data_IF_847377307007
#
_entry.id   IF_847377307007
#
_cell.length_a   1.000
_cell.length_b   1.000
_cell.length_c   1.000
_cell.angle_alpha   90.00
_cell.angle_beta   90.00
_cell.angle_gamma   90.00
#
_symmetry.space_group_name_H-M   'P 1'
#
loop_
_entity.id
_entity.type
_entity.pdbx_description
1 polymer ?
#
# COMPACT_ATOMS: atom_id res chain seq x y z
N UNK A 1 -25.77 -77.10 -21.07
CA UNK A 1 -26.77 -75.85 -21.42
C UNK A 1 -27.01 -74.69 -21.06
N UNK A 2 -26.93 -73.37 -21.19
CA UNK A 2 -27.54 -72.66 -20.64
C UNK A 2 -27.48 -71.98 -19.35
N UNK A 3 -27.04 -71.14 -18.13
CA UNK A 3 -26.68 -70.04 -18.50
C UNK A 3 -27.93 -69.25 -17.75
N UNK A 4 -27.52 -69.02 -16.03
CA UNK A 4 -28.10 -67.79 -15.75
C UNK A 4 -27.46 -67.07 -14.70
N UNK A 5 -26.96 -65.64 -14.65
CA UNK A 5 -26.21 -65.15 -13.75
C UNK A 5 -27.84 -64.48 -12.97
N UNK A 6 -27.54 -64.14 -11.58
CA UNK A 6 -28.50 -63.94 -10.79
C UNK A 6 -27.64 -62.62 -9.43
N UNK A 7 -27.46 -61.53 -9.93
CA UNK A 7 -26.91 -60.33 -9.17
C UNK A 7 -27.31 -60.28 -7.88
N UNK A 8 -26.90 -60.57 -6.44
CA UNK A 8 -26.76 -60.03 -5.05
C UNK A 8 -26.12 -58.64 -4.82
N UNK A 9 -27.11 -57.62 -5.34
CA UNK A 9 -26.69 -56.40 -5.26
C UNK A 9 -26.69 -55.49 -3.43
N UNK A 10 -25.60 -55.11 -3.40
CA UNK A 10 -25.04 -54.41 -2.16
C UNK A 10 -24.94 -53.08 -2.17
N UNK A 11 -25.93 -52.57 -1.39
CA UNK A 11 -25.97 -50.91 -1.32
C UNK A 11 -25.06 -50.65 -0.14
N UNK A 12 -23.98 -50.46 -0.88
CA UNK A 12 -23.18 -49.46 0.30
C UNK A 12 -23.63 -48.27 0.54
N UNK A 13 -23.76 -47.89 1.75
CA UNK A 13 -23.71 -46.44 2.51
C UNK A 13 -22.84 -45.79 2.51
N UNK A 14 -22.37 -44.56 1.51
CA UNK A 14 -21.50 -43.81 1.49
C UNK A 14 -21.66 -42.64 2.67
N UNK A 15 -20.97 -42.77 3.51
CA UNK A 15 -20.65 -41.83 5.20
C UNK A 15 -20.11 -40.71 4.38
N UNK A 16 -20.89 -39.63 4.10
CA UNK A 16 -20.39 -38.36 3.98
C UNK A 16 -19.73 -38.12 5.17
N UNK A 17 -18.08 -38.44 5.32
CA UNK A 17 -17.34 -37.56 6.14
C UNK A 17 -17.39 -36.11 6.05
N UNK A 18 -18.04 -35.57 7.26
CA UNK A 18 -17.88 -34.25 7.11
C UNK A 18 -16.92 -33.13 7.08
N UNK A 19 -16.46 -32.90 6.50
CA UNK A 19 -14.67 -32.54 6.45
C UNK A 19 -14.98 -31.16 7.21
N UNK A 20 -14.30 -30.78 8.39
CA UNK A 20 -14.25 -29.46 8.89
C UNK A 20 -13.48 -28.36 8.29
N UNK A 21 -14.95 -27.84 7.97
CA UNK A 21 -14.05 -26.43 7.21
C UNK A 21 -13.17 -25.65 8.19
N UNK A 22 -12.26 -25.83 8.41
CA UNK A 22 -11.21 -25.20 9.62
C UNK A 22 -11.77 -23.47 9.44
N UNK A 23 -12.29 -23.10 10.47
CA UNK A 23 -11.76 -21.57 10.31
C UNK A 23 -10.70 -20.67 10.21
N UNK A 24 -10.39 -20.19 8.60
CA UNK A 24 -9.34 -19.41 8.27
C UNK A 24 -8.91 -18.62 10.04
N UNK A 25 -8.06 -18.62 10.18
CA UNK A 25 -7.18 -18.01 11.11
C UNK A 25 -6.79 -16.53 10.13
N UNK A 26 -6.69 -15.89 10.97
CA UNK A 26 -6.62 -14.70 10.04
C UNK A 26 -4.92 -14.50 10.44
N UNK A 27 -3.88 -14.28 9.35
CA UNK A 27 -2.81 -13.95 9.40
C UNK A 27 -2.60 -13.22 10.49
N UNK A 28 -1.43 -14.13 11.41
CA UNK A 28 -0.76 -13.30 12.47
C UNK A 28 0.18 -11.94 12.46
N UNK A 29 -0.33 -10.88 12.86
CA UNK A 29 0.35 -10.04 12.63
C UNK A 29 1.80 -9.74 12.53
N UNK A 30 2.29 -9.59 12.21
CA UNK A 30 4.03 -9.38 12.33
C UNK A 30 4.58 -8.73 13.36
N UNK A 31 3.95 -7.88 14.16
CA UNK A 31 4.26 -7.68 15.07
C UNK A 31 3.53 -7.10 16.44
N UNK A 32 3.87 -6.66 17.80
CA UNK A 32 2.88 -6.77 18.75
C UNK A 32 2.16 -4.83 18.65
N UNK A 33 1.11 -5.24 18.49
CA UNK A 33 0.15 -3.84 17.91
C UNK A 33 0.12 -2.85 18.97
N UNK A 34 0.14 -3.50 20.48
CA UNK A 34 -0.15 -2.62 21.50
C UNK A 34 1.35 -1.83 21.91
N UNK A 35 2.50 -2.31 21.44
CA UNK A 35 3.83 -1.86 21.13
C UNK A 35 3.76 -0.67 20.11
N UNK A 36 3.21 -1.44 19.06
CA UNK A 36 3.39 -0.27 17.69
C UNK A 36 2.27 0.75 18.30
N UNK A 37 1.15 0.88 18.80
CA UNK A 37 0.75 1.53 19.24
C UNK A 37 1.47 3.24 20.47
N UNK A 38 2.24 2.21 21.14
CA UNK A 38 2.94 3.43 22.27
C UNK A 38 3.78 4.18 21.29
N UNK A 39 4.55 3.61 20.52
CA UNK A 39 5.87 3.85 19.43
C UNK A 39 5.00 5.25 18.47
N UNK A 40 3.97 4.52 18.46
CA UNK A 40 3.06 6.05 17.20
C UNK A 40 2.77 7.16 17.91
N UNK A 41 1.75 6.39 18.79
CA UNK A 41 1.20 8.07 19.18
C UNK A 41 2.58 8.94 20.45
N UNK A 42 3.38 8.12 21.46
CA UNK A 42 4.29 8.69 21.87
C UNK A 42 5.32 8.79 21.61
N UNK A 43 6.16 8.12 20.47
CA UNK A 43 7.26 8.38 19.82
C UNK A 43 8.46 6.92 21.42
N UNK A 44 9.73 7.21 21.04
CA UNK A 44 10.48 6.43 22.07
C UNK A 44 11.79 6.80 22.16
N UNK A 45 12.32 7.07 23.82
CA UNK A 45 13.30 7.80 23.85
C UNK A 45 13.17 9.20 23.55
N UNK A 46 14.11 9.98 23.25
CA UNK A 46 14.37 11.41 22.95
C UNK A 46 14.57 11.65 21.39
N UNK A 47 15.10 10.47 20.97
CA UNK A 47 15.36 10.49 19.48
C UNK A 47 14.51 10.04 18.86
N UNK A 48 13.55 9.16 18.95
CA UNK A 48 11.60 9.16 17.71
C UNK A 48 10.94 9.86 18.47
N UNK A 49 10.25 11.16 17.69
CA UNK A 49 9.02 11.83 18.10
C UNK A 49 8.05 10.60 17.80
N UNK A 50 6.88 10.80 18.82
CA UNK A 50 5.43 10.55 17.97
C UNK A 50 5.33 10.23 16.44
N UNK A 51 5.15 9.38 15.97
CA UNK A 51 4.90 8.88 14.36
C UNK A 51 3.36 9.77 14.03
N UNK A 52 2.29 10.05 15.18
CA UNK A 52 1.55 10.69 15.03
C UNK A 52 1.16 12.55 14.85
N UNK A 53 2.50 12.68 15.25
CA UNK A 53 2.69 14.26 14.87
C UNK A 53 2.71 14.72 13.38
N UNK A 54 3.30 13.72 12.71
CA UNK A 54 3.31 14.02 11.31
C UNK A 54 2.68 13.09 10.24
N UNK A 55 1.93 12.08 10.36
CA UNK A 55 1.13 10.92 9.86
C UNK A 55 -0.02 11.64 10.28
N UNK A 56 -0.40 12.13 11.56
CA UNK A 56 -2.03 11.40 11.68
C UNK A 56 -1.91 10.79 13.07
N UNK A 57 -3.03 11.58 14.06
CA UNK A 57 -3.09 10.53 15.41
C UNK A 57 -4.04 9.27 14.57
N UNK A 58 -4.47 9.22 13.74
CA UNK A 58 -5.17 8.45 12.50
C UNK A 58 -4.47 7.73 11.17
N UNK A 59 -3.62 8.31 11.57
CA UNK A 59 -1.81 7.92 10.46
C UNK A 59 -2.69 7.77 8.97
N UNK A 60 -3.72 8.87 8.40
CA UNK A 60 -3.76 9.91 7.56
C UNK A 60 -3.32 10.15 6.59
N UNK A 61 -2.08 10.93 7.27
CA UNK A 61 -1.18 11.94 6.86
C UNK A 61 -1.62 13.32 6.22
N UNK A 62 -1.26 13.56 5.47
CA UNK A 62 -1.26 15.46 5.24
C UNK A 62 -0.80 16.02 4.35
N UNK A 63 -1.54 16.68 3.27
CA UNK A 63 -0.70 17.03 2.07
C UNK A 63 -0.29 18.41 2.26
N UNK A 64 0.14 18.80 3.33
CA UNK A 64 0.52 20.02 3.16
C UNK A 64 2.03 19.27 4.04
N UNK A 65 2.40 18.73 4.90
CA UNK A 65 3.21 18.18 5.12
C UNK A 65 3.72 17.00 4.26
N UNK A 66 3.27 16.69 2.97
CA UNK A 66 4.00 15.68 2.05
C UNK A 66 4.13 14.36 2.59
N UNK A 67 2.97 14.07 3.84
CA UNK A 67 3.36 12.96 4.66
C UNK A 67 2.06 11.77 3.70
N UNK A 68 2.61 10.57 4.20
CA UNK A 68 1.76 9.48 3.24
C UNK A 68 0.46 9.00 4.81
N UNK A 69 -0.36 8.22 4.29
CA UNK A 69 -1.06 7.97 4.86
C UNK A 69 -0.70 6.55 4.80
N UNK A 70 -0.25 6.05 6.10
CA UNK A 70 -0.03 4.36 6.86
C UNK A 70 -1.27 4.03 7.45
N UNK A 71 -2.21 4.59 7.60
CA UNK A 71 -3.47 3.52 8.06
C UNK A 71 -4.16 2.68 7.25
N UNK A 72 -4.31 1.37 7.49
CA UNK A 72 -4.88 0.43 6.38
C UNK A 72 -3.38 0.18 4.99
N UNK A 73 -1.82 0.39 5.75
CA UNK A 73 -1.64 0.37 4.45
C UNK A 73 -0.96 -1.40 4.76
N UNK A 74 -0.28 -2.24 3.79
CA UNK A 74 0.68 -3.59 4.11
C UNK A 74 1.44 -3.60 5.33
N UNK A 75 1.30 -4.20 5.95
CA UNK A 75 2.19 -4.10 7.21
C UNK A 75 3.69 -4.47 6.76
N UNK A 76 3.73 -5.58 5.88
CA UNK A 76 5.27 -6.00 5.44
C UNK A 76 5.42 -4.68 4.05
N UNK A 77 4.49 -3.99 3.72
CA UNK A 77 5.18 -2.68 2.51
C UNK A 77 5.98 -1.92 4.00
N UNK A 78 4.96 -1.39 4.83
CA UNK A 78 5.50 -0.40 6.01
C UNK A 78 7.12 -1.01 6.43
N UNK A 79 6.63 -2.23 7.21
CA UNK A 79 8.09 -2.55 7.36
C UNK A 79 9.67 -2.73 6.30
N UNK A 80 9.07 -2.74 5.60
CA UNK A 80 10.06 -2.87 4.69
C UNK A 80 10.05 -1.58 4.32
N UNK A 81 9.30 -0.31 3.90
CA UNK A 81 9.91 1.08 3.99
C UNK A 81 10.65 1.47 5.23
N UNK A 82 10.07 1.04 6.25
CA UNK A 82 10.92 1.57 7.58
C UNK A 82 12.39 1.04 7.53
N UNK A 83 12.83 -0.36 7.31
CA UNK A 83 14.10 -1.13 6.78
C UNK A 83 14.86 -0.53 6.18
N UNK A 84 14.37 -0.33 5.10
CA UNK A 84 15.29 0.61 3.56
C UNK A 84 15.20 1.92 4.25
N UNK A 85 14.78 2.86 5.00
CA UNK A 85 14.86 4.07 5.81
C UNK A 85 16.39 3.90 6.65
N UNK A 86 15.95 3.19 7.38
CA UNK A 86 16.95 2.69 8.53
C UNK A 86 18.36 2.08 8.31
N UNK A 87 18.31 2.02 6.77
CA UNK A 87 19.52 1.13 5.92
C UNK A 87 19.92 1.99 4.87
N UNK A 88 19.49 3.11 4.57
CA UNK A 88 19.40 4.29 3.78
C UNK A 88 19.30 3.83 2.52
N UNK A 89 18.85 2.52 2.44
CA UNK A 89 18.34 2.32 0.88
C UNK A 89 17.22 3.01 0.31
N UNK A 90 16.49 3.98 1.02
CA UNK A 90 15.67 4.73 0.62
C UNK A 90 15.86 6.20 1.30
N UNK A 91 15.97 7.17 0.49
CA UNK A 91 16.03 8.81 1.02
C UNK A 91 14.62 9.18 1.30
N UNK A 92 14.48 9.86 2.70
CA UNK A 92 13.60 11.09 2.95
C UNK A 92 13.81 12.07 2.35
N UNK A 93 13.03 12.27 1.20
CA UNK A 93 13.78 13.60 0.51
C UNK A 93 12.08 14.61 0.16
N UNK A 94 11.16 14.66 1.45
CA UNK A 94 10.14 15.51 1.73
C UNK A 94 10.53 15.73 3.02
N UNK A 95 10.55 15.59 4.13
CA UNK A 95 11.10 16.12 5.41
C UNK A 95 12.41 15.87 6.00
N UNK A 96 12.94 15.07 5.56
CA UNK A 96 14.48 14.44 5.64
C UNK A 96 14.47 14.30 7.22
N UNK A 97 13.29 13.56 7.67
CA UNK A 97 12.75 12.77 8.97
C UNK A 97 12.93 11.21 9.66
N UNK A 98 12.56 10.93 7.87
CA UNK A 98 12.65 9.50 8.23
C UNK A 98 13.49 8.28 8.36
N UNK A 99 14.90 8.80 7.64
CA UNK A 99 15.93 8.08 7.90
C UNK A 99 16.30 7.98 9.24
N UNK A 100 16.60 8.98 9.74
CA UNK A 100 16.94 8.93 11.72
C UNK A 100 15.60 8.51 12.28
N UNK A 101 14.64 8.62 12.23
CA UNK A 101 13.50 8.08 12.92
C UNK A 101 13.65 6.75 12.58
N UNK A 102 13.58 6.05 11.63
CA UNK A 102 14.19 5.24 11.17
C UNK A 102 15.24 4.01 11.75
N UNK A 103 16.09 4.54 11.58
CA UNK A 103 17.38 4.04 12.51
C UNK A 103 17.56 4.24 14.24
N UNK A 104 16.99 4.59 15.05
CA UNK A 104 16.68 5.27 15.88
C UNK A 104 15.69 4.29 16.39
N UNK A 105 14.81 3.45 16.15
CA UNK A 105 14.08 1.99 16.06
C UNK A 105 14.78 0.88 16.06
N UNK A 106 14.79 -0.16 16.80
CA UNK A 106 15.28 -1.56 17.29
C UNK A 106 14.28 -2.26 15.75
N UNK A 107 14.75 -2.89 15.11
CA UNK A 107 14.17 -3.97 14.19
C UNK A 107 12.52 -4.51 14.56
N UNK A 108 12.57 -5.13 15.73
CA UNK A 108 11.33 -5.28 16.81
C UNK A 108 10.36 -4.35 16.67
N UNK A 109 10.90 -3.10 17.07
CA UNK A 109 9.88 -1.45 17.22
C UNK A 109 9.57 -1.38 15.43
N UNK A 110 10.27 -1.37 14.30
CA UNK A 110 9.71 -1.16 13.16
C UNK A 110 8.75 -2.09 13.00
N UNK A 111 8.79 -3.58 13.05
CA UNK A 111 7.70 -4.70 13.19
C UNK A 111 6.07 -4.07 13.69
N UNK A 112 6.50 -4.12 15.15
CA UNK A 112 5.25 -3.30 15.82
C UNK A 112 4.94 -2.35 15.21
N UNK A 113 5.04 -1.09 14.90
CA UNK A 113 4.82 -0.09 14.33
C UNK A 113 4.10 -0.27 13.20
N UNK A 114 4.84 -1.22 12.19
CA UNK A 114 4.16 -1.63 10.97
C UNK A 114 2.66 -2.32 11.02
N UNK A 115 2.90 -3.44 12.19
CA UNK A 115 1.74 -3.72 12.70
C UNK A 115 0.51 -3.02 13.20
N UNK A 116 0.66 -2.09 14.01
CA UNK A 116 -0.03 -1.30 14.60
C UNK A 116 -0.90 -0.16 13.34
N UNK A 117 -0.02 0.19 12.47
CA UNK A 117 -0.67 0.72 11.20
C UNK A 117 -1.46 0.29 10.22
N UNK A 118 -1.21 -1.00 10.53
CA UNK A 118 -1.93 -1.93 8.96
C UNK A 118 -3.11 -2.45 9.90
N UNK A 119 -3.42 -2.43 11.15
CA UNK A 119 -4.52 -2.29 12.45
C UNK A 119 -5.52 -1.15 12.02
N UNK A 120 -4.56 0.01 12.19
CA UNK A 120 -5.32 1.08 11.66
C UNK A 120 -7.25 1.35 11.00
N UNK A 121 -8.30 1.76 11.84
CA UNK A 121 -9.02 1.09 11.07
C UNK A 121 -10.30 2.67 10.61
N UNK A 122 -9.82 3.26 9.66
CA UNK A 122 -10.21 4.85 9.49
C UNK A 122 -11.18 4.82 7.66
N UNK A 123 -12.09 5.55 7.90
CA UNK A 123 -12.83 5.84 7.02
C UNK A 123 -11.52 5.98 5.55
N UNK A 124 -12.27 5.63 4.29
CA UNK A 124 -11.31 5.94 3.37
C UNK A 124 -11.33 7.59 3.29
N UNK A 125 -10.16 8.04 3.15
CA UNK A 125 -10.26 9.64 2.63
C UNK A 125 -8.99 9.74 2.29
N UNK A 126 -8.87 10.01 0.80
CA UNK A 126 -8.13 10.71 0.40
C UNK A 126 -7.59 12.23 0.44
N UNK A 127 -7.12 13.09 -0.68
CA UNK A 127 -7.04 14.47 -0.38
C UNK A 127 -8.39 15.12 -0.73
N UNK A 128 -8.71 16.85 -0.39
CA UNK A 128 -9.32 17.54 -0.92
C UNK A 128 -8.88 18.38 -1.73
N UNK A 129 -9.53 17.46 -3.16
CA UNK A 129 -8.73 18.29 -4.50
C UNK A 129 -9.03 19.69 -4.84
N UNK A 130 -10.23 20.17 -4.18
CA UNK A 130 -10.58 21.47 -4.29
C UNK A 130 -10.06 22.58 -3.81
N UNK A 131 -9.91 21.75 -2.14
CA UNK A 131 -9.02 22.68 -1.16
C UNK A 131 -7.14 23.00 -1.64
N UNK A 132 -6.85 21.69 -2.24
CA UNK A 132 -5.04 22.10 -3.24
C UNK A 132 -5.70 23.14 -4.22
N UNK A 133 -6.47 23.11 -4.91
CA UNK A 133 -6.78 24.57 -6.58
C UNK A 133 -6.84 25.63 -5.67
N UNK A 134 -7.92 25.61 -4.66
CA UNK A 134 -7.82 26.78 -3.69
C UNK A 134 -6.79 27.21 -3.23
N UNK A 135 -5.37 26.64 -3.16
CA UNK A 135 -4.06 26.68 -2.34
C UNK A 135 -2.87 26.78 -3.73
N UNK A 136 -3.56 27.30 -4.92
CA UNK A 136 -3.07 27.01 -5.89
C UNK A 136 -2.12 26.02 -6.63
N UNK A 137 -2.51 24.26 -6.24
CA UNK A 137 -1.59 23.59 -6.33
C UNK A 137 -2.81 23.12 -7.84
N UNK A 138 -1.83 23.12 -8.97
CA UNK A 138 -1.98 22.22 -9.92
C UNK A 138 -2.48 20.87 -10.00
N UNK A 139 -3.47 20.51 -9.70
CA UNK A 139 -4.40 19.49 -9.85
C UNK A 139 -4.57 18.25 -10.87
N UNK A 140 -4.27 17.36 -10.86
CA UNK A 140 -4.49 17.19 -12.27
C UNK A 140 -6.07 16.57 -13.00
N UNK A 141 -6.34 15.87 -13.91
CA UNK A 141 -7.48 15.61 -14.12
C UNK A 141 -7.91 13.95 -13.80
N UNK A 142 -8.64 13.48 -12.93
CA UNK A 142 -9.03 12.11 -12.37
C UNK A 142 -9.64 11.26 -13.49
N UNK A 143 -9.90 11.78 -14.48
CA UNK A 143 -10.89 10.65 -15.18
C UNK A 143 -9.39 10.45 -16.24
N UNK A 144 -8.68 11.17 -16.34
CA UNK A 144 -6.90 10.67 -17.25
C UNK A 144 -6.29 10.01 -16.52
N UNK A 145 -6.48 10.30 -15.43
CA UNK A 145 -6.07 9.23 -14.59
C UNK A 145 -6.43 7.42 -14.32
N UNK A 146 -8.02 7.62 -14.46
CA UNK A 146 -8.85 6.41 -14.67
C UNK A 146 -8.30 5.75 -15.87
N UNK A 147 -8.35 5.79 -16.45
CA UNK A 147 -7.80 5.29 -18.01
C UNK A 147 -6.11 4.55 -17.78
N UNK A 148 -5.16 5.26 -17.19
CA UNK A 148 -4.05 4.93 -17.32
C UNK A 148 -4.04 4.18 -15.87
N UNK A 149 -4.46 3.81 -14.72
CA UNK A 149 -4.60 2.91 -13.59
C UNK A 149 -4.67 1.52 -14.54
N UNK A 150 -6.47 1.84 -14.82
CA UNK A 150 -7.44 0.54 -15.36
C UNK A 150 -6.64 -0.23 -16.89
N UNK A 151 -5.95 0.76 -18.04
CA UNK A 151 -5.71 0.73 -19.19
C UNK A 151 -4.25 0.60 -19.57
N UNK A 152 -3.59 1.37 -18.67
CA UNK A 152 -2.31 1.64 -19.11
C UNK A 152 -2.17 2.55 -20.66
N UNK A 153 -0.86 2.47 -20.86
CA UNK A 153 -0.51 2.82 -22.43
C UNK A 153 0.42 2.12 -22.75
N UNK A 154 -0.18 0.92 -23.51
CA UNK A 154 0.86 -0.24 -23.64
C UNK A 154 1.84 0.42 -25.02
N UNK A 155 1.56 1.75 -26.18
CA UNK A 155 2.03 2.30 -26.81
C UNK A 155 3.10 2.97 -26.67
N UNK A 156 3.36 3.69 -25.24
CA UNK A 156 4.32 4.09 -24.50
C UNK A 156 5.06 3.06 -23.55
N UNK A 157 4.58 2.18 -23.14
CA UNK A 157 5.42 0.63 -22.47
C UNK A 157 4.87 0.97 -20.65
N UNK A 158 3.55 1.34 -20.32
CA UNK A 158 3.12 2.13 -19.54
C UNK A 158 2.08 1.06 -19.06
N UNK A 159 2.33 -0.07 -18.29
CA UNK A 159 1.16 -1.47 -17.96
C UNK A 159 -0.02 -0.51 -16.96
N UNK A 160 -1.03 -1.00 -17.16
CA UNK A 160 -2.17 -0.95 -16.33
C UNK A 160 -1.50 -1.00 -14.62
N UNK A 161 -2.17 0.13 -13.97
CA UNK A 161 -1.60 0.08 -12.68
C UNK A 161 -2.20 -1.03 -11.95
N UNK A 162 -3.61 -1.34 -12.15
CA UNK A 162 -4.18 -2.48 -10.82
C UNK A 162 -3.21 -3.55 -11.39
N UNK A 163 -2.79 -3.99 -12.14
CA UNK A 163 -2.28 -5.21 -12.54
C UNK A 163 -0.90 -5.93 -11.47
N UNK A 164 -0.90 -4.79 -10.88
CA UNK A 164 0.19 -5.12 -9.79
C UNK A 164 -0.59 -4.24 -8.48
N UNK A 165 -1.27 -3.31 -8.94
CA UNK A 165 -1.68 -2.43 -7.51
C UNK A 165 -3.51 -3.09 -7.24
N UNK A 166 -3.56 -4.01 -7.89
CA UNK A 166 -5.08 -4.40 -7.59
C UNK A 166 -6.12 -3.21 -8.31
N UNK A 167 -7.51 -3.26 -8.13
CA UNK A 167 -8.82 -2.38 -8.43
C UNK A 167 -8.65 -1.32 -7.74
N UNK A 168 -9.08 0.24 -7.96
CA UNK A 168 -8.68 0.84 -7.41
C UNK A 168 -7.53 1.36 -6.47
N UNK A 169 -6.20 0.31 -6.57
CA UNK A 169 -4.89 0.58 -5.80
C UNK A 169 -4.72 -0.04 -4.37
N UNK A 170 -6.01 -1.01 -4.47
CA UNK A 170 -6.15 -1.89 -3.40
C UNK A 170 -5.01 -2.58 -2.48
N UNK A 171 -3.95 -2.74 -3.28
CA UNK A 171 -2.64 -3.74 -3.10
C UNK A 171 -3.39 -5.07 -3.35
N UNK A 172 -2.73 -5.81 -3.40
CA UNK A 172 -2.21 -7.47 -4.15
C UNK A 172 -1.78 -7.59 -3.01
N UNK A 173 -1.48 -7.63 -1.94
CA UNK A 173 -1.17 -8.14 -0.64
C UNK A 173 0.03 -8.74 -0.21
N UNK A 174 1.46 -8.14 -1.13
CA UNK A 174 2.43 -8.61 -0.79
C UNK A 174 3.40 -7.70 -0.41
N UNK A 175 4.47 -7.30 -1.75
CA UNK A 175 4.67 -6.13 -1.78
C UNK A 175 4.70 -4.64 -2.50
N UNK A 176 3.18 -5.01 -3.31
CA UNK A 176 2.91 -3.89 -3.39
C UNK A 176 1.62 -3.04 -2.81
N UNK A 177 2.04 -2.09 -2.76
CA UNK A 177 1.29 -1.33 -1.57
C UNK A 177 0.13 -0.81 -2.15
N UNK A 178 -0.87 -0.59 -1.10
CA UNK A 178 -1.89 0.58 -1.20
C UNK A 178 -2.33 1.52 -1.75
N UNK A 179 -2.04 2.20 -2.96
CA UNK A 179 -2.13 3.13 -3.50
C UNK A 179 -3.72 3.96 -3.42
N UNK A 180 -4.36 3.43 -3.48
CA UNK A 180 -5.61 4.39 -3.78
C UNK A 180 -5.94 5.09 -2.23
N UNK A 181 -6.47 6.09 -2.33
CA UNK A 181 -6.60 7.11 -1.09
C UNK A 181 -5.61 7.42 -0.38
N UNK A 182 -4.14 7.25 -0.91
CA UNK A 182 -3.28 8.08 -0.92
C UNK A 182 -3.19 9.67 -0.81
N UNK A 183 -2.60 10.13 -0.13
CA UNK A 183 -2.25 11.89 -0.14
C UNK A 183 -1.67 12.13 -1.57
N UNK A 184 -2.17 12.99 -2.03
CA UNK A 184 -2.42 13.68 -3.80
C UNK A 184 -0.34 13.89 -3.67
N UNK A 185 -0.08 14.95 -2.60
CA UNK A 185 1.06 15.37 -2.94
C UNK A 185 2.37 14.52 -2.23
N UNK A 186 2.16 13.65 -2.24
CA UNK A 186 2.75 12.17 -1.35
C UNK A 186 2.80 11.35 -2.69
N UNK A 187 1.65 10.83 -3.40
CA UNK A 187 1.52 9.73 -4.95
C UNK A 187 2.32 10.64 -5.80
N UNK A 188 2.07 12.19 -6.12
CA UNK A 188 3.02 12.69 -6.74
C UNK A 188 4.12 12.93 -7.05
N UNK A 189 4.63 13.07 -5.72
CA UNK A 189 6.11 12.73 -5.03
C UNK A 189 6.85 12.20 -5.49
N UNK A 190 6.64 10.67 -4.95
CA UNK A 190 6.72 9.48 -5.11
C UNK A 190 7.02 8.66 -6.60
N UNK A 191 5.67 8.82 -7.66
CA UNK A 191 5.46 8.75 -9.04
C UNK A 191 6.89 9.63 -9.55
N UNK A 192 7.24 10.72 -9.27
CA UNK A 192 8.35 11.81 -9.50
C UNK A 192 9.73 11.65 -9.18
N UNK A 193 9.59 10.77 -8.02
CA UNK A 193 10.92 10.61 -7.87
C UNK A 193 11.57 8.72 -8.11
N UNK A 194 10.29 8.06 -8.29
CA UNK A 194 10.43 6.76 -9.09
C UNK A 194 11.05 7.13 -10.18
N UNK A 195 10.30 8.07 -11.35
CA UNK A 195 10.62 8.73 -12.36
C UNK A 195 12.33 8.72 -12.92
N UNK A 196 12.61 10.09 -11.79
CA UNK A 196 13.93 10.27 -11.39
C UNK A 196 15.02 9.17 -11.57
N UNK A 197 15.08 8.68 -10.73
CA UNK A 197 15.53 7.04 -10.21
C UNK A 197 15.91 5.82 -11.79
N UNK A 198 14.05 6.52 -12.54
CA UNK A 198 14.33 5.59 -13.50
C UNK A 198 15.07 6.34 -14.84
N UNK A 199 15.09 7.48 -14.72
CA UNK A 199 16.07 8.20 -15.82
C UNK A 199 17.47 8.09 -15.68
N UNK A 200 18.15 7.53 -14.08
CA UNK A 200 19.11 7.52 -13.81
C UNK A 200 19.49 8.22 -13.15
N UNK A 201 18.96 9.81 -12.05
CA UNK A 201 19.36 10.69 -11.57
C UNK A 201 19.78 9.87 -10.35
N UNK A 202 21.23 10.73 -9.81
CA UNK A 202 21.96 10.10 -8.74
C UNK A 202 21.40 11.01 -7.42
N UNK A 203 20.44 12.31 -8.08
CA UNK A 203 20.00 12.99 -6.53
C UNK A 203 19.43 12.88 -5.77
N UNK A 204 19.33 13.00 -4.12
CA UNK A 204 18.24 12.69 -3.27
C UNK A 204 17.18 12.61 -4.01
N UNK A 205 16.51 13.20 -5.03
CA UNK A 205 15.01 13.41 -5.23
C UNK A 205 15.05 12.12 -5.96
N UNK A 206 15.46 11.31 -6.51
CA UNK A 206 15.29 9.73 -6.66
C UNK A 206 15.75 8.76 -6.08
N UNK A 207 14.23 8.01 -6.25
CA UNK A 207 14.33 6.76 -5.44
C UNK A 207 13.88 5.45 -6.20
N UNK A 208 14.79 4.50 -5.26
CA UNK A 208 15.58 3.49 -5.73
C UNK A 208 15.27 1.51 -5.13
N UNK A 209 14.49 2.26 -4.18
CA UNK A 209 14.32 0.99 -3.43
C UNK A 209 13.40 -0.09 -3.91
N UNK A 210 12.90 0.16 -5.11
CA UNK A 210 11.39 -0.92 -5.84
C UNK A 210 12.28 -2.34 -6.03
N UNK A 211 11.48 -3.44 -5.88
CA UNK A 211 11.85 -4.41 -5.79
C UNK A 211 12.13 -4.70 -7.99
N UNK A 212 13.14 -5.33 -8.16
CA UNK A 212 13.53 -5.00 -9.50
C UNK A 212 13.30 -4.58 -10.75
N UNK A 213 13.34 -2.88 -10.39
CA UNK A 213 13.25 -1.67 -10.29
C UNK A 213 11.89 -1.34 -11.14
N UNK A 214 10.76 -2.39 -11.10
CA UNK A 214 9.66 -2.26 -11.49
C UNK A 214 9.13 -0.38 -11.52
N UNK A 215 8.44 0.04 -10.36
CA UNK A 215 8.24 1.42 -10.44
C UNK A 215 8.79 2.19 -11.21
N UNK A 216 10.66 2.01 -11.14
CA UNK A 216 11.08 2.88 -11.77
C UNK A 216 11.22 2.78 -13.39
N UNK A 217 10.93 1.55 -13.89
CA UNK A 217 10.41 1.58 -14.99
C UNK A 217 9.56 1.87 -15.86
N UNK A 218 8.13 1.64 -14.88
CA UNK A 218 6.75 2.12 -15.24
C UNK A 218 6.74 4.12 -15.44
N UNK A 219 7.40 4.86 -14.05
CA UNK A 219 7.39 5.95 -13.64
C UNK A 219 8.62 6.48 -14.94
N UNK A 220 9.51 6.31 -15.27
CA UNK A 220 10.31 6.33 -16.20
C UNK A 220 8.83 6.71 -17.83
N UNK A 221 8.17 6.13 -17.86
CA UNK A 221 7.24 6.33 -19.16
C UNK A 221 6.47 7.73 -18.73
N UNK A 222 6.25 8.11 -17.83
CA UNK A 222 5.28 9.45 -17.20
C UNK A 222 5.71 10.72 -17.28
N UNK A 223 4.45 11.08 -18.12
CA UNK A 223 4.39 12.89 -18.30
C UNK A 223 4.13 13.37 -17.02
N UNK A 224 5.02 14.62 -16.49
CA UNK A 224 4.28 15.32 -15.69
C UNK A 224 2.66 15.49 -15.65
N UNK A 225 2.06 15.33 -16.31
CA UNK A 225 0.42 15.54 -16.44
C UNK A 225 -0.41 14.01 -16.39
N UNK A 226 0.57 12.89 -17.24
CA UNK A 226 0.06 11.59 -16.49
C UNK A 226 0.25 11.52 -14.76
N UNK A 227 1.25 12.02 -14.50
CA UNK A 227 1.77 11.89 -12.94
C UNK A 227 0.38 12.38 -11.76
N UNK A 228 0.26 14.22 -12.50
CA UNK A 228 -0.64 14.79 -11.75
C UNK A 228 -1.91 14.00 -12.06
N UNK A 229 -2.15 13.26 -13.17
CA UNK A 229 -3.67 12.58 -13.28
C UNK A 229 -3.95 10.81 -12.35
N UNK A 230 -2.80 10.75 -12.47
CA UNK A 230 -2.64 9.26 -11.85
C UNK A 230 -3.21 9.77 -10.26
N UNK A 231 -2.00 10.67 -9.73
CA UNK A 231 -2.44 11.01 -8.22
C UNK A 231 -3.69 11.69 -7.94
N UNK A 232 -4.84 12.49 -9.28
CA UNK A 232 -5.63 13.27 -9.09
C UNK A 232 -6.62 11.91 -8.94
N UNK A 233 -6.74 10.87 -9.42
CA UNK A 233 -7.75 9.62 -9.78
C UNK A 233 -7.44 8.64 -8.44
N UNK A 234 -6.01 8.55 -7.87
CA UNK A 234 -6.11 7.62 -7.07
C UNK A 234 -6.32 8.06 -5.91
N UNK A 235 -6.12 8.83 -5.66
CA UNK A 235 -6.45 9.94 -4.48
C UNK A 235 -7.99 9.07 -4.01
N UNK A 236 -8.87 9.93 -4.63
CA UNK A 236 -10.48 9.57 -4.74
C UNK A 236 -10.63 7.81 -5.35
N UNK A 237 -10.08 7.24 -5.51
CA UNK A 237 -10.07 5.74 -5.50
C UNK A 237 -10.53 5.07 -4.57
N UNK A 238 -11.77 4.91 -4.29
CA UNK A 238 -11.89 4.23 -3.21
C UNK A 238 -11.98 2.59 -3.48
N UNK A 239 -11.75 1.73 -1.84
CA UNK A 239 -11.74 0.45 -2.16
C UNK A 239 -13.29 -0.28 -2.69
N UNK A 240 -12.46 -1.38 -3.22
CA UNK A 240 -14.05 -2.63 -4.38
C UNK A 240 -14.45 -2.87 -3.07
N UNK A 241 -13.45 -3.25 -1.41
CA UNK A 241 -14.00 -3.45 -0.80
C UNK A 241 -14.16 -3.38 0.77
N UNK A 242 -14.88 -3.34 1.95
CA UNK A 242 -14.59 -2.63 3.44
C UNK A 242 -13.26 -3.41 3.85
N UNK A 243 -12.73 -2.91 5.05
CA UNK A 243 -11.43 -3.64 5.48
C UNK A 243 -9.73 -3.57 4.97
N UNK A 244 -8.97 -4.16 5.66
CA UNK A 244 -8.15 -3.69 4.98
C UNK A 244 -7.22 -4.00 3.93
N UNK A 245 -6.15 -4.35 2.95
CA UNK A 245 -6.00 -4.99 2.23
C UNK A 245 -5.78 -6.48 1.73
N UNK A 246 -5.50 -6.89 3.21
CA UNK A 246 -5.09 -8.24 4.03
C UNK A 246 -6.23 -9.24 4.41
N UNK A 247 -7.27 -8.68 5.16
CA UNK A 247 -8.35 -8.79 5.36
C UNK A 247 -9.36 -8.31 4.74
N UNK A 248 -10.20 -8.14 3.59
CA UNK A 248 -11.11 -7.58 3.06
C UNK A 248 -12.44 -8.16 3.49
N UNK A 249 -12.82 -7.38 4.31
CA UNK A 249 -14.46 -7.59 4.86
C UNK A 249 -15.46 -8.80 3.30
N UNK A 250 -15.66 -9.51 3.35
CA UNK A 250 -16.43 -10.20 2.37
C UNK A 250 -17.90 -9.86 2.75
N UNK A 251 -18.23 -9.45 1.51
CA UNK A 251 -20.17 -9.09 1.70
C UNK A 251 -20.83 -10.88 1.34
#
# INVERSE_FOLDING_TARGET
MKGLFGIAGAIAVAALAAVPTGAQAGEKAIGNIDHGRVIYQNGKGDDVPACASCHGVDGLGSDDMGTPRLAYQVDTYILKQLEDFASDRRTDNTMFQMNDIAKGLTRQDRRDVAAYVHSLKNPFMGSNLDALRANDVKVGEPYKGDMLVNFGDVSRGIPACKSCHSFNGRSAGRIFPAIGGQRYTYLKHELEAFREGGKGSREDSARYNDPRGMMRKVAAQLTDDDIANLAAFLTLAKPTSEGNPREPKRK
#
